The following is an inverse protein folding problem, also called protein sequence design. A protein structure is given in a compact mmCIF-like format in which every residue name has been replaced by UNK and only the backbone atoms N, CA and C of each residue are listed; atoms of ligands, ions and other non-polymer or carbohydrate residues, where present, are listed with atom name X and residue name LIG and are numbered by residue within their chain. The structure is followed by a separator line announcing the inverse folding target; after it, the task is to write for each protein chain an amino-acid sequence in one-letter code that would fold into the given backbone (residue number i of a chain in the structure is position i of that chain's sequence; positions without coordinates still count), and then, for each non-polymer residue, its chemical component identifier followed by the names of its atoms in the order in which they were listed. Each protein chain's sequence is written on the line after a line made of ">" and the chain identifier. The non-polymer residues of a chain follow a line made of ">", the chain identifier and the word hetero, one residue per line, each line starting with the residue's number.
data_IF_517981890284
#
_entry.id   IF_517981890284
#
_cell.length_a   1.000
_cell.length_b   1.000
_cell.length_c   1.000
_cell.angle_alpha   90.00
_cell.angle_beta   90.00
_cell.angle_gamma   90.00
#
_symmetry.space_group_name_H-M   'P 1'
#
loop_
_entity.id
_entity.type
_entity.pdbx_description
1 polymer ?
#
# COMPACT_ATOMS: atom_id res chain seq x y z
N UNK A 1 -0.68 9.70 2.82
CA UNK A 1 -0.56 8.44 1.69
C UNK A 1 0.41 7.81 2.21
N UNK A 2 1.80 7.96 2.38
CA UNK A 2 2.26 6.86 2.91
C UNK A 2 1.67 6.20 3.82
N UNK A 3 1.58 6.03 4.83
CA UNK A 3 0.67 4.87 6.08
C UNK A 3 -0.53 4.63 5.26
N UNK A 4 -1.31 4.97 4.71
CA UNK A 4 -2.81 4.71 4.27
C UNK A 4 -2.74 3.67 3.47
N UNK A 5 -1.31 4.03 2.47
CA UNK A 5 -1.42 3.18 0.75
C UNK A 5 -0.75 1.42 1.48
N UNK A 6 0.52 1.96 2.50
CA UNK A 6 1.05 0.99 2.88
C UNK A 6 -0.48 -0.07 3.64
N UNK A 7 -1.19 0.40 4.57
CA UNK A 7 -1.86 -0.45 5.01
C UNK A 7 -3.04 -1.05 4.10
N UNK A 8 -3.89 0.18 3.12
CA UNK A 8 -3.98 -0.75 2.10
C UNK A 8 -4.17 -1.94 1.34
N UNK A 9 -2.89 -2.29 0.93
CA UNK A 9 -2.14 -3.18 0.41
C UNK A 9 -2.39 -4.45 1.37
N UNK A 10 -1.82 -4.33 3.22
CA UNK A 10 -1.77 -4.99 4.05
C UNK A 10 -3.21 -5.64 3.71
N UNK A 11 -4.09 -4.62 3.99
CA UNK A 11 -5.54 -5.26 4.20
C UNK A 11 -6.16 -6.04 3.19
N UNK A 12 -5.70 -5.35 1.98
CA UNK A 12 -6.04 -6.38 0.44
C UNK A 12 -5.25 -8.05 0.50
N UNK A 13 -4.33 -7.66 0.85
CA UNK A 13 -3.54 -9.40 1.30
C UNK A 13 -4.14 -10.43 2.00
N UNK A 14 -4.35 -9.61 2.95
CA UNK A 14 -5.14 -10.38 4.20
C UNK A 14 -6.95 -10.98 3.71
N UNK A 15 -7.16 -9.81 3.36
CA UNK A 15 -8.45 -10.51 2.37
C UNK A 15 -8.46 -11.36 1.70
N UNK A 16 -7.52 -11.44 0.47
CA UNK A 16 -7.15 -12.35 -0.56
C UNK A 16 -7.03 -13.97 0.54
N UNK A 17 -6.12 -13.41 1.46
CA UNK A 17 -5.55 -15.06 2.63
C UNK A 17 -6.85 -15.08 3.26
N UNK A 18 -7.71 -14.41 3.74
CA UNK A 18 -8.83 -14.93 4.57
C UNK A 18 -10.10 -15.77 3.44
N UNK A 19 -10.08 -15.36 2.11
CA UNK A 19 -11.56 -16.58 1.34
C UNK A 19 -10.17 -17.44 0.70
N UNK A 20 -9.02 -17.68 0.87
CA UNK A 20 -8.56 -19.01 0.77
C UNK A 20 -8.27 -18.95 -0.94
N UNK A 21 -8.68 -20.06 -1.53
CA UNK A 21 -8.59 -19.74 -3.01
C UNK A 21 -9.42 -19.22 -3.65
N UNK A 22 -10.60 -19.03 -3.06
CA UNK A 22 -11.39 -17.76 -3.75
C UNK A 22 -10.73 -16.48 -4.15
N UNK A 23 -10.12 -16.36 -3.18
CA UNK A 23 -9.29 -14.74 -3.11
C UNK A 23 -8.51 -14.63 -4.58
N UNK A 24 -7.89 -15.66 -5.42
CA UNK A 24 -7.24 -16.01 -6.06
C UNK A 24 -8.03 -15.31 -7.61
N UNK A 25 -9.56 -15.70 -7.21
CA UNK A 25 -10.28 -16.32 -8.25
C UNK A 25 -11.01 -14.28 -8.84
N UNK A 26 -11.64 -14.31 -9.87
CA UNK A 26 -11.98 -12.87 -10.05
C UNK A 26 -13.92 -12.75 -9.80
N UNK A 27 -14.16 -13.45 -8.96
CA UNK A 27 -15.58 -14.00 -8.14
C UNK A 27 -15.87 -12.79 -7.00
N UNK A 28 -14.46 -12.42 -6.21
CA UNK A 28 -14.52 -11.51 -5.24
C UNK A 28 -13.21 -10.41 -5.72
N UNK A 29 -13.81 -9.45 -5.36
CA UNK A 29 -13.03 -8.10 -5.63
C UNK A 29 -11.80 -8.14 -5.27
N UNK A 30 -11.33 -9.20 -4.35
CA UNK A 30 -10.11 -8.83 -3.41
C UNK A 30 -8.89 -8.60 -4.54
N UNK A 31 -8.79 -9.34 -5.25
CA UNK A 31 -7.83 -8.90 -6.42
C UNK A 31 -7.62 -8.02 -6.89
N UNK A 32 -8.42 -7.44 -7.47
CA UNK A 32 -9.12 -6.29 -7.74
C UNK A 32 -8.08 -4.74 -7.29
N UNK A 33 -9.14 -4.98 -5.76
CA UNK A 33 -8.61 -4.43 -5.36
C UNK A 33 -7.15 -3.89 -4.35
N UNK A 34 -6.43 -5.42 -4.23
CA UNK A 34 -4.79 -5.58 -4.29
C UNK A 34 -4.41 -4.96 -4.98
N UNK A 35 -4.46 -4.60 -6.47
CA UNK A 35 -3.96 -4.24 -7.53
C UNK A 35 -3.83 -2.45 -7.32
N UNK A 36 -5.34 -2.28 -6.86
CA UNK A 36 -5.37 -0.25 -6.91
C UNK A 36 -5.03 -0.10 -5.44
N UNK A 37 -4.86 -1.07 -4.35
CA UNK A 37 -4.24 -0.08 -2.95
C UNK A 37 -2.53 -0.31 -3.24
N UNK A 38 -2.20 -1.07 -4.57
CA UNK A 38 -0.70 -1.29 -4.67
C UNK A 38 0.14 -0.17 -5.35
N UNK A 39 -1.16 0.33 -6.79
CA UNK A 39 -1.16 1.57 -7.45
C UNK A 39 -0.85 2.71 -6.36
N UNK A 40 -1.47 3.14 -5.72
CA UNK A 40 -0.97 3.86 -4.04
C UNK A 40 -0.14 4.22 -3.53
N UNK A 41 0.42 2.39 -3.33
CA UNK A 41 1.79 2.32 -2.85
C UNK A 41 2.69 2.61 -3.59
N UNK A 42 3.14 2.64 -4.91
CA UNK A 42 3.74 2.60 -5.69
C UNK A 42 3.93 4.03 -6.73
N UNK A 43 2.77 4.45 -7.11
CA UNK A 43 2.77 5.11 -8.55
C UNK A 43 3.06 6.65 -8.59
N UNK A 44 3.03 7.54 -6.96
CA UNK A 44 3.74 8.68 -7.12
C UNK A 44 4.69 8.68 -6.32
N UNK A 45 5.56 7.92 -6.28
CA UNK A 45 7.02 7.79 -5.86
C UNK A 45 6.47 6.40 -4.56
N UNK A 46 7.45 5.77 -4.47
CA UNK A 46 7.76 4.24 -3.42
C UNK A 46 7.69 4.81 -1.97
N UNK A 47 7.51 3.71 -1.50
CA UNK A 47 7.38 3.90 0.44
C UNK A 47 8.73 4.55 0.51
N UNK A 48 9.94 4.03 0.27
CA UNK A 48 10.92 4.40 0.17
C UNK A 48 11.29 5.94 0.58
N UNK A 49 11.21 6.21 -1.10
CA UNK A 49 11.17 8.19 -1.31
C UNK A 49 10.32 8.88 -0.85
N UNK A 50 9.24 8.44 -0.29
CA UNK A 50 8.40 8.76 0.83
C UNK A 50 8.79 9.24 2.29
N UNK A 51 9.45 7.73 2.41
CA UNK A 51 10.20 7.71 3.62
C UNK A 51 11.26 9.10 4.22
N UNK A 52 11.79 8.64 2.89
CA UNK A 52 13.15 9.87 2.70
C UNK A 52 12.86 11.33 2.83
N UNK A 53 12.15 11.88 1.57
CA UNK A 53 11.40 12.59 1.70
C UNK A 53 10.83 13.31 2.90
N UNK A 54 10.03 13.11 3.95
CA UNK A 54 9.40 12.96 5.36
C UNK A 54 10.95 13.01 6.28
N UNK A 55 11.58 12.57 6.29
CA UNK A 55 13.07 12.19 7.08
C UNK A 55 13.43 13.92 7.03
N UNK A 56 14.20 13.90 5.66
CA UNK A 56 14.73 15.02 5.35
C UNK A 56 13.79 16.09 5.61
N UNK A 57 12.95 16.57 5.63
CA UNK A 57 11.98 17.98 5.76
C UNK A 57 11.68 17.82 7.54
N UNK A 58 11.65 16.45 8.30
CA UNK A 58 11.85 16.30 9.75
C UNK A 58 13.22 17.33 10.26
N UNK A 59 14.74 16.50 9.69
CA UNK A 59 16.22 17.26 9.70
C UNK A 59 15.69 18.80 9.77
N UNK A 60 15.02 19.12 8.20
CA UNK A 60 15.52 19.90 7.97
C UNK A 60 14.82 21.37 8.85
N UNK A 61 13.79 21.14 9.36
CA UNK A 61 12.57 21.79 10.36
C UNK A 61 13.45 21.62 11.78
N UNK A 62 13.98 20.93 12.19
CA UNK A 62 14.94 20.81 13.75
C UNK A 62 16.03 21.29 13.94
N UNK A 63 16.77 21.70 12.51
CA UNK A 63 18.04 22.67 12.57
C UNK A 63 17.75 24.32 12.56
#
# INVERSE_FOLDING_TARGET
>A
ILFTAEKATQMALQTIQALGGNGYTNEYPAGRLLRDAKLYEIGAGTSEVRRMLIGRELFSQSS
#
